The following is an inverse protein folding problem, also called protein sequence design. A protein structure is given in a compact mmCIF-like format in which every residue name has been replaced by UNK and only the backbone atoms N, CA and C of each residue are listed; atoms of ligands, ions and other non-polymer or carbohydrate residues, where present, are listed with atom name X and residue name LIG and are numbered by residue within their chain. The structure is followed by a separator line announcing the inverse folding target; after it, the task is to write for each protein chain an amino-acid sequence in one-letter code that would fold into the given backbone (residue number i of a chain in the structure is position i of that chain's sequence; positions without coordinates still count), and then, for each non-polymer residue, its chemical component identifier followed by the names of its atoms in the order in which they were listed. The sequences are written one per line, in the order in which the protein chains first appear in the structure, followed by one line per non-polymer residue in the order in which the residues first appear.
data_IF_962733442331
#
_entry.id   IF_962733442331
#
_cell.length_a   1.000
_cell.length_b   1.000
_cell.length_c   1.000
_cell.angle_alpha   90.00
_cell.angle_beta   90.00
_cell.angle_gamma   90.00
#
_symmetry.space_group_name_H-M   'P 1'
#
loop_
_entity.id
_entity.type
_entity.pdbx_description
1 polymer ?
#
# COMPACT_ATOMS: atom_id res chain seq x y z
N UNK A 1 11.44 -9.83 -18.55
CA UNK A 1 12.03 -10.43 -19.51
C UNK A 1 12.07 -11.51 -18.52
N UNK A 2 12.21 -12.42 -18.65
CA UNK A 2 12.45 -13.49 -18.06
C UNK A 2 12.93 -14.75 -18.74
N UNK A 3 14.11 -13.97 -19.85
CA UNK A 3 14.48 -15.42 -21.19
C UNK A 3 15.75 -15.51 -20.27
N UNK A 4 15.87 -16.77 -19.71
CA UNK A 4 17.00 -17.38 -19.14
C UNK A 4 17.65 -17.60 -17.36
N UNK A 5 16.26 -17.56 -16.69
CA UNK A 5 16.14 -18.47 -15.44
C UNK A 5 16.47 -19.64 -15.58
N UNK A 6 16.40 -20.36 -14.54
CA UNK A 6 16.40 -21.78 -14.28
C UNK A 6 15.01 -21.99 -14.07
N UNK A 7 14.75 -23.16 -14.46
CA UNK A 7 13.15 -23.68 -14.21
C UNK A 7 12.36 -23.15 -12.45
N UNK A 8 13.33 -23.31 -11.27
CA UNK A 8 13.19 -23.04 -9.99
C UNK A 8 12.96 -21.41 -9.82
N UNK A 9 14.24 -20.69 -10.59
CA UNK A 9 14.27 -19.41 -10.30
C UNK A 9 12.88 -18.71 -11.06
N UNK A 10 12.47 -19.36 -12.45
CA UNK A 10 11.40 -18.88 -12.97
C UNK A 10 10.09 -18.92 -12.30
N UNK A 11 9.81 -20.20 -11.61
CA UNK A 11 8.91 -20.59 -10.67
C UNK A 11 8.76 -19.28 -9.53
N UNK A 12 9.71 -19.33 -8.48
CA UNK A 12 10.21 -18.29 -7.30
C UNK A 12 9.34 -17.10 -8.03
N UNK A 13 9.89 -16.53 -9.44
CA UNK A 13 9.84 -14.90 -9.51
C UNK A 13 8.40 -14.70 -10.07
N UNK A 14 7.42 -16.19 -10.59
CA UNK A 14 6.27 -15.96 -11.25
C UNK A 14 5.18 -16.23 -9.85
N UNK A 15 6.04 -16.62 -8.68
CA UNK A 15 5.03 -16.76 -7.50
C UNK A 15 4.14 -18.07 -7.97
N UNK A 16 4.48 -19.04 -9.00
CA UNK A 16 3.67 -19.98 -9.70
C UNK A 16 3.24 -21.31 -8.46
N UNK A 17 3.88 -20.76 -7.76
CA UNK A 17 4.07 -22.14 -6.41
C UNK A 17 2.74 -21.89 -5.57
N UNK A 18 2.80 -20.77 -5.08
CA UNK A 18 1.59 -20.07 -4.63
C UNK A 18 0.57 -19.78 -4.89
N UNK A 19 -0.03 -19.71 -6.16
CA UNK A 19 -1.26 -20.24 -6.81
C UNK A 19 -1.65 -21.69 -7.25
N UNK A 20 -0.65 -22.49 -7.73
CA UNK A 20 -0.83 -23.84 -7.61
C UNK A 20 -1.12 -24.39 -6.43
N UNK A 21 -0.78 -23.74 -5.10
CA UNK A 21 -0.92 -24.30 -4.14
C UNK A 21 -2.63 -23.99 -3.24
N UNK A 22 -2.94 -22.62 -3.93
CA UNK A 22 -4.09 -22.12 -3.35
C UNK A 22 -4.90 -22.76 -4.39
N UNK A 23 -5.04 -22.89 -5.51
CA UNK A 23 -5.33 -23.77 -6.32
C UNK A 23 -5.92 -25.10 -6.09
N UNK A 24 -5.25 -25.44 -5.55
CA UNK A 24 -5.54 -26.81 -5.30
C UNK A 24 -5.92 -27.14 -4.03
N UNK A 25 -5.85 -26.51 -2.77
CA UNK A 25 -6.36 -26.26 -1.57
C UNK A 25 -8.31 -25.76 -1.80
N UNK A 26 -7.91 -24.77 -2.95
CA UNK A 26 -9.86 -24.20 -3.17
C UNK A 26 -9.97 -25.63 -3.67
N UNK A 27 -9.69 -26.52 -4.45
CA UNK A 27 -10.39 -27.55 -5.49
C UNK A 27 -10.28 -28.59 -4.60
N UNK A 28 -9.86 -28.83 -3.34
CA UNK A 28 -10.21 -29.85 -2.14
C UNK A 28 -11.51 -28.98 -1.23
N UNK A 29 -11.34 -28.07 -1.05
CA UNK A 29 -12.75 -27.53 -0.53
C UNK A 29 -14.19 -27.71 -1.21
N UNK A 30 -13.59 -27.53 -2.48
CA UNK A 30 -14.61 -27.30 -3.21
C UNK A 30 -15.53 -29.00 -3.85
N UNK A 31 -14.38 -29.93 -3.86
CA UNK A 31 -15.21 -31.23 -3.54
C UNK A 31 -15.26 -31.77 -2.38
N UNK A 32 -14.86 -30.82 -1.10
CA UNK A 32 -15.70 -31.81 -0.11
C UNK A 32 -17.09 -31.01 0.24
N UNK A 33 -17.32 -29.82 -0.39
CA UNK A 33 -18.57 -29.20 -0.45
C UNK A 33 -19.84 -29.88 -1.02
N UNK A 34 -18.96 -30.39 -2.07
CA UNK A 34 -20.05 -30.64 -3.69
C UNK A 34 -19.95 -32.18 -3.93
N UNK A 35 -20.58 -32.84 -3.46
CA UNK A 35 -20.86 -34.41 -4.07
C UNK A 35 -20.57 -34.74 -5.29
N UNK A 36 -20.40 -34.03 -6.92
CA UNK A 36 -20.40 -33.92 -8.05
C UNK A 36 -18.88 -34.45 -8.43
N UNK A 37 -18.91 -35.21 -9.82
CA UNK A 37 -17.24 -35.19 -10.33
C UNK A 37 -17.29 -33.85 -10.82
N UNK A 38 -15.83 -33.69 -10.10
CA UNK A 38 -15.61 -32.20 -10.74
C UNK A 38 -14.79 -32.45 -11.55
N UNK A 39 -14.91 -31.85 -12.76
CA UNK A 39 -13.79 -32.05 -13.97
C UNK A 39 -12.75 -30.44 -13.24
N UNK A 40 -11.39 -31.58 -13.29
CA UNK A 40 -10.42 -30.52 -12.41
C UNK A 40 -9.28 -29.93 -13.66
N UNK A 41 -9.44 -29.69 -14.90
CA UNK A 41 -8.68 -29.58 -16.05
C UNK A 41 -9.81 -28.26 -16.37
N UNK A 42 -10.73 -28.15 -16.20
CA UNK A 42 -11.76 -27.39 -16.09
C UNK A 42 -12.09 -26.26 -14.99
N UNK A 43 -11.71 -26.94 -13.93
CA UNK A 43 -11.29 -26.27 -12.90
C UNK A 43 -9.93 -25.25 -12.82
N UNK A 44 -9.17 -25.90 -13.11
CA UNK A 44 -7.92 -25.23 -13.14
C UNK A 44 -7.59 -24.27 -14.24
N UNK A 45 -8.22 -24.49 -15.37
CA UNK A 45 -7.67 -23.69 -16.39
C UNK A 45 -8.76 -22.56 -16.18
N UNK A 46 -10.12 -22.80 -15.52
CA UNK A 46 -11.12 -21.26 -15.42
C UNK A 46 -10.27 -20.52 -14.00
N UNK A 47 -9.66 -20.88 -12.72
CA UNK A 47 -8.68 -20.30 -12.24
C UNK A 47 -7.40 -19.74 -12.19
N UNK A 48 -6.82 -20.39 -14.01
CA UNK A 48 -5.63 -19.60 -14.09
C UNK A 48 -6.16 -18.40 -15.53
N UNK A 49 -7.22 -19.00 -15.71
CA UNK A 49 -7.91 -17.44 -16.49
C UNK A 49 -8.15 -16.40 -15.64
N UNK A 50 -8.45 -16.84 -14.43
CA UNK A 50 -9.20 -15.76 -13.44
C UNK A 50 -7.95 -14.78 -12.92
N UNK A 51 -7.22 -15.82 -12.95
CA UNK A 51 -5.60 -14.88 -12.25
C UNK A 51 -5.12 -14.16 -13.58
N UNK A 52 -5.18 -14.74 -14.91
CA UNK A 52 -4.34 -13.81 -15.54
C UNK A 52 -5.42 -12.67 -15.72
N UNK A 53 -6.53 -12.45 -15.98
CA UNK A 53 -7.52 -11.19 -16.07
C UNK A 53 -7.38 -10.70 -14.65
N UNK A 54 -6.54 -11.01 -13.76
CA UNK A 54 -6.26 -10.27 -12.06
C UNK A 54 -8.16 -10.10 -11.73
N UNK A 55 -8.64 -10.85 -11.65
CA UNK A 55 -9.74 -11.14 -10.85
C UNK A 55 -9.94 -12.16 -9.91
N UNK A 56 -8.58 -13.06 -9.39
CA UNK A 56 -8.73 -13.92 -8.51
C UNK A 56 -8.42 -13.31 -7.29
N UNK A 57 -8.13 -11.80 -7.11
CA UNK A 57 -7.96 -11.14 -5.56
C UNK A 57 -8.99 -10.59 -4.95
N UNK A 58 -10.37 -10.60 -5.37
CA UNK A 58 -11.47 -10.44 -4.93
C UNK A 58 -12.02 -11.37 -3.74
N UNK A 59 -12.68 -11.13 -2.80
CA UNK A 59 -13.22 -11.97 -1.73
C UNK A 59 -12.46 -13.01 -1.42
N UNK A 60 -10.83 -12.48 -0.65
CA UNK A 60 -10.29 -13.30 -0.51
C UNK A 60 -9.37 -13.08 0.83
N UNK A 61 -9.11 -13.74 1.42
CA UNK A 61 -8.45 -13.35 3.00
C UNK A 61 -7.31 -12.44 2.61
N UNK A 62 -6.95 -11.77 3.68
CA UNK A 62 -5.94 -10.38 3.37
C UNK A 62 -4.45 -11.30 3.53
N UNK A 63 -4.34 -12.08 3.52
CA UNK A 63 -3.00 -13.14 4.04
C UNK A 63 -2.58 -13.43 2.28
N UNK A 64 -3.81 -13.95 1.59
CA UNK A 64 -3.68 -14.33 0.42
C UNK A 64 -3.54 -13.18 -0.62
N UNK A 65 -4.36 -11.70 -0.60
CA UNK A 65 -4.40 -10.37 -1.18
C UNK A 65 -2.27 -10.21 -0.78
N UNK A 66 -2.08 -10.32 -0.13
CA UNK A 66 -1.07 -9.75 0.67
C UNK A 66 0.45 -10.55 0.37
N UNK A 67 -0.06 -12.01 0.26
CA UNK A 67 1.13 -13.13 -0.21
C UNK A 67 1.81 -12.93 -1.27
N UNK A 68 1.56 -12.40 -2.40
CA UNK A 68 2.62 -11.55 -3.81
C UNK A 68 2.21 -10.39 -4.13
N UNK A 69 3.62 -9.74 -5.12
CA UNK A 69 3.39 -8.04 -5.35
C UNK A 69 1.94 -8.37 -6.47
N UNK A 70 1.70 -9.42 -7.33
CA UNK A 70 0.89 -9.71 -8.65
C UNK A 70 -0.76 -9.36 -8.05
N UNK A 71 -0.78 -9.77 -6.78
CA UNK A 71 -2.28 -10.10 -5.79
C UNK A 71 -2.59 -8.84 -5.35
N UNK A 72 -1.38 -8.10 -4.78
CA UNK A 72 -1.49 -6.76 -4.10
C UNK A 72 -1.67 -5.75 -5.45
N UNK A 73 -1.62 -5.64 -6.38
CA UNK A 73 -1.98 -5.01 -7.52
C UNK A 73 -2.83 -5.16 -7.86
N UNK A 74 -3.29 -6.83 -8.41
CA UNK A 74 -4.51 -6.92 -8.90
C UNK A 74 -5.68 -6.56 -7.84
N UNK A 75 -5.49 -6.28 -6.64
CA UNK A 75 -6.76 -6.12 -5.18
C UNK A 75 -6.70 -4.76 -5.78
N UNK A 76 -5.54 -3.88 -5.96
CA UNK A 76 -5.72 -2.42 -6.20
C UNK A 76 -6.91 -1.76 -7.16
N UNK A 77 -6.65 -2.73 -8.42
CA UNK A 77 -6.83 -2.46 -9.66
C UNK A 77 -8.57 -2.95 -9.33
N UNK A 78 -8.47 -3.67 -8.85
CA UNK A 78 -10.15 -4.15 -8.61
C UNK A 78 -10.74 -3.15 -7.44
N UNK A 79 -10.06 -2.70 -6.64
CA UNK A 79 -10.96 -1.77 -5.75
C UNK A 79 -11.34 -0.66 -6.70
N UNK A 80 -9.61 -0.09 -7.11
CA UNK A 80 -10.48 1.18 -8.48
C UNK A 80 -11.35 0.54 -9.74
N UNK A 81 -11.46 -0.35 -10.26
CA UNK A 81 -12.96 -0.60 -10.57
C UNK A 81 -14.16 -0.81 -10.28
N UNK A 82 -14.28 -0.98 -9.10
CA UNK A 82 -15.23 -1.33 -8.05
C UNK A 82 -15.73 0.37 -7.83
N UNK A 83 -14.81 1.31 -7.71
CA UNK A 83 -14.94 2.48 -7.03
C UNK A 83 -14.70 3.59 -7.70
N UNK A 84 -14.04 3.80 -8.59
CA UNK A 84 -13.89 4.82 -9.17
C UNK A 84 -15.21 5.93 -9.94
N UNK A 85 -16.34 5.68 -9.58
CA UNK A 85 -17.80 5.95 -9.74
C UNK A 85 -17.57 6.92 -8.85
N UNK A 86 -17.15 6.66 -7.35
CA UNK A 86 -17.24 7.79 -6.06
C UNK A 86 -16.51 9.03 -6.66
N UNK A 87 -15.01 8.21 -6.90
CA UNK A 87 -13.94 9.42 -6.92
C UNK A 87 -14.45 10.61 -8.42
N UNK A 88 -14.56 10.59 -9.38
CA UNK A 88 -15.23 10.67 -10.69
C UNK A 88 -16.45 11.90 -10.39
N UNK A 89 -16.80 11.88 -8.89
CA UNK A 89 -17.71 12.78 -8.24
C UNK A 89 -17.45 13.45 -7.82
N UNK A 90 -15.77 13.79 -7.72
CA UNK A 90 -15.35 14.87 -6.72
C UNK A 90 -15.37 14.36 -5.26
N UNK A 91 -16.35 13.59 -4.36
CA UNK A 91 -16.79 12.51 -3.29
C UNK A 91 -15.06 12.91 -3.05
N UNK A 92 -15.16 13.35 -1.51
CA UNK A 92 -13.69 13.18 -0.57
C UNK A 92 -14.40 12.65 1.05
N UNK A 93 -13.71 11.35 1.19
CA UNK A 93 -13.85 10.41 2.06
C UNK A 93 -13.11 10.60 3.11
N UNK A 94 -13.42 9.91 4.42
CA UNK A 94 -12.51 9.67 6.11
C UNK A 94 -12.08 8.60 5.39
N UNK A 95 -10.76 8.01 5.62
CA UNK A 95 -9.94 6.80 5.99
C UNK A 95 -10.94 5.85 6.43
N UNK A 96 -11.81 6.18 6.96
CA UNK A 96 -12.96 5.22 7.86
C UNK A 96 -13.95 4.86 6.80
N UNK A 97 -14.13 6.05 5.75
CA UNK A 97 -14.86 4.93 4.66
C UNK A 97 -14.55 4.51 3.50
N UNK A 98 -13.35 4.79 3.56
CA UNK A 98 -12.25 3.88 2.63
C UNK A 98 -12.06 2.98 2.81
N UNK A 99 -12.03 2.36 4.11
CA UNK A 99 -11.89 1.31 4.92
C UNK A 99 -13.04 0.29 4.60
N UNK A 100 -14.39 0.67 4.96
CA UNK A 100 -15.92 0.01 4.49
C UNK A 100 -15.98 0.12 3.47
N UNK A 101 -15.23 0.27 2.12
CA UNK A 101 -14.84 -0.09 0.84
C UNK A 101 -14.28 -1.36 0.70
N UNK A 102 -13.11 -0.99 1.27
CA UNK A 102 -11.87 -1.85 1.07
C UNK A 102 -12.50 -3.05 2.11
N UNK A 103 -12.91 -3.00 3.05
CA UNK A 103 -13.74 -4.38 3.30
C UNK A 103 -14.72 -4.89 3.28
N UNK A 104 -15.17 -4.24 1.87
CA UNK A 104 -16.24 -5.01 1.00
C UNK A 104 -15.78 -5.93 0.09
N UNK A 105 -14.02 -5.91 -0.62
CA UNK A 105 -13.68 -6.68 -1.02
C UNK A 105 -13.00 -7.63 -0.38
N UNK A 106 -12.25 -7.50 0.91
CA UNK A 106 -11.38 -8.09 1.80
C UNK A 106 -12.18 -7.86 3.55
N UNK A 107 -12.92 -8.73 3.76
CA UNK A 107 -13.66 -8.70 5.31
C UNK A 107 -12.91 -8.26 6.25
N UNK A 108 -11.20 -9.11 6.09
CA UNK A 108 -10.42 -9.32 7.32
C UNK A 108 -9.46 -8.51 6.88
N UNK A 109 -9.42 -7.46 6.22
CA UNK A 109 -8.50 -6.19 5.60
C UNK A 109 -8.44 -5.51 7.06
N UNK A 110 -6.72 -5.47 7.80
CA UNK A 110 -6.04 -4.81 8.34
C UNK A 110 -6.35 -3.28 8.57
N UNK A 111 -6.85 -2.37 9.15
CA UNK A 111 -7.51 -0.98 9.64
C UNK A 111 -5.86 -0.62 9.51
N UNK A 112 -4.48 -0.87 10.50
CA UNK A 112 -3.15 -0.19 9.85
C UNK A 112 -3.00 0.00 9.04
N UNK A 113 -3.23 -0.93 7.94
CA UNK A 113 -2.90 -0.75 6.28
C UNK A 113 -3.51 0.24 5.86
N UNK A 114 -4.61 1.09 6.24
CA UNK A 114 -5.20 2.32 5.99
C UNK A 114 -4.74 3.78 6.74
N UNK A 115 -4.66 2.76 7.68
CA UNK A 115 -3.84 4.46 8.46
C UNK A 115 -2.57 4.40 8.24
N UNK A 116 -1.26 3.51 7.58
CA UNK A 116 -0.12 3.46 6.92
C UNK A 116 -0.72 4.90 5.93
N UNK A 117 -1.52 3.92 4.79
CA UNK A 117 -1.87 5.11 4.16
C UNK A 117 -2.46 6.02 3.99
N UNK A 118 -3.19 6.70 5.20
CA UNK A 118 -3.71 7.89 5.28
C UNK A 118 -2.12 8.46 5.90
N UNK A 119 -1.00 8.14 6.05
CA UNK A 119 -0.20 8.90 6.02
C UNK A 119 0.95 9.37 5.49
N UNK A 120 0.41 8.94 4.51
CA UNK A 120 1.41 9.17 3.01
C UNK A 120 0.63 10.56 2.36
N UNK A 121 -0.63 10.62 2.75
CA UNK A 121 -2.15 11.92 2.04
C UNK A 121 -1.74 13.25 3.15
N UNK A 122 -1.92 12.46 4.30
CA UNK A 122 -2.02 13.75 5.54
C UNK A 122 -0.82 13.73 6.25
N UNK A 123 -0.88 15.02 7.25
CA UNK A 123 0.36 14.97 7.85
C UNK A 123 -0.10 14.27 9.41
N UNK A 124 0.47 14.26 10.32
CA UNK A 124 0.25 13.42 10.81
C UNK A 124 -1.19 14.10 12.15
N UNK A 125 -2.10 13.09 12.91
CA UNK A 125 -2.99 13.70 13.64
C UNK A 125 -4.24 14.00 12.79
N UNK A 126 -4.25 14.09 11.77
CA UNK A 126 -5.38 14.55 10.84
C UNK A 126 -6.25 13.29 10.36
N UNK A 127 -6.85 12.60 11.22
CA UNK A 127 -7.62 11.05 10.82
C UNK A 127 -9.23 11.53 10.25
N UNK A 128 -9.36 12.71 10.66
CA UNK A 128 -11.16 13.72 10.34
C UNK A 128 -11.08 13.77 8.85
N UNK A 129 -9.63 14.32 8.20
CA UNK A 129 -9.60 14.74 7.14
C UNK A 129 -9.97 14.19 6.00
N UNK A 130 -10.39 14.75 5.46
CA UNK A 130 -11.10 13.86 4.13
C UNK A 130 -10.13 14.13 2.36
N UNK A 131 -9.67 12.77 2.00
CA UNK A 131 -9.02 12.52 1.11
C UNK A 131 -9.44 12.24 -0.06
N UNK A 132 -9.19 13.14 -1.14
CA UNK A 132 -9.51 12.52 -2.54
C UNK A 132 -9.96 11.01 -3.42
N UNK A 133 -10.61 10.31 -4.11
CA UNK A 133 -10.19 8.91 -4.18
C UNK A 133 -9.28 8.96 -4.74
N UNK A 134 -8.56 9.61 -6.05
CA UNK A 134 -6.86 9.61 -6.76
C UNK A 134 -6.04 9.65 -5.48
N UNK A 135 -5.72 10.67 -4.37
CA UNK A 135 -4.70 10.54 -3.38
C UNK A 135 -4.84 9.17 -2.96
N UNK A 136 -6.49 8.67 -2.29
CA UNK A 136 -5.92 7.64 -1.76
C UNK A 136 -5.72 6.37 -2.61
N UNK A 137 -6.10 6.07 -3.60
CA UNK A 137 -5.82 5.33 -4.57
C UNK A 137 -4.63 5.10 -4.70
N UNK A 138 -3.78 5.73 -5.10
CA UNK A 138 -2.20 6.29 -5.43
C UNK A 138 -1.19 5.73 -4.09
N UNK A 139 -1.89 6.03 -2.91
CA UNK A 139 -0.92 6.22 -2.30
C UNK A 139 -1.39 4.57 -0.62
N UNK A 140 -2.62 3.86 -1.53
CA UNK A 140 -2.87 2.94 -1.23
C UNK A 140 -2.32 1.52 -1.92
N UNK A 141 -2.34 2.29 -3.32
CA UNK A 141 -1.38 1.13 -4.06
C UNK A 141 0.25 0.91 -3.56
N UNK A 142 1.01 2.28 -3.11
CA UNK A 142 2.51 2.11 -2.64
C UNK A 142 2.02 1.99 -1.76
N UNK A 143 1.08 2.09 -0.35
CA UNK A 143 1.23 1.25 0.48
C UNK A 143 1.24 0.00 0.93
N UNK A 144 0.21 -0.78 0.02
CA UNK A 144 -0.14 -1.74 0.05
C UNK A 144 1.18 -2.84 -0.94
N UNK A 145 1.45 -2.17 -2.12
CA UNK A 145 2.17 -2.67 -2.86
C UNK A 145 3.91 -2.74 -2.06
N UNK A 146 4.82 -1.79 -1.46
CA UNK A 146 5.85 -1.47 -1.64
C UNK A 146 5.78 -1.83 0.23
N UNK A 147 4.92 -2.03 0.90
CA UNK A 147 4.94 -2.23 2.60
C UNK A 147 5.79 -2.38 3.15
N UNK A 148 7.11 -3.51 2.56
CA UNK A 148 7.99 -3.71 3.08
C UNK A 148 9.64 -2.99 2.77
N UNK A 149 9.15 -1.94 1.66
CA UNK A 149 10.52 -1.32 1.54
C UNK A 149 10.10 0.46 2.18
N UNK A 150 8.78 0.77 2.51
CA UNK A 150 8.62 1.78 3.13
C UNK A 150 9.02 1.97 4.65
N UNK A 151 8.47 0.18 5.60
CA UNK A 151 8.97 0.02 6.78
C UNK A 151 10.42 -0.05 7.01
N UNK A 152 11.54 -0.45 5.53
CA UNK A 152 12.87 -0.59 5.92
C UNK A 152 13.12 1.02 5.59
N UNK A 153 12.64 1.62 4.89
CA UNK A 153 12.73 3.28 3.91
C UNK A 153 12.75 4.17 5.70
N UNK A 154 12.03 4.08 6.43
CA UNK A 154 11.45 4.68 7.70
C UNK A 154 12.30 4.31 8.49
N UNK A 155 12.58 3.07 8.71
CA UNK A 155 13.47 2.88 9.64
C UNK A 155 15.11 3.47 9.12
N UNK A 156 15.47 3.11 8.19
CA UNK A 156 16.74 4.07 7.34
C UNK A 156 16.43 5.58 8.20
N UNK A 157 15.64 6.25 7.57
CA UNK A 157 15.20 7.69 7.78
C UNK A 157 15.20 7.82 9.37
N UNK A 158 14.84 7.59 9.86
CA UNK A 158 15.05 7.54 11.75
C UNK A 158 16.93 7.17 11.99
N UNK A 159 17.06 6.69 11.52
CA UNK A 159 18.49 6.25 11.87
C UNK A 159 19.28 7.56 11.49
N UNK A 160 19.26 7.72 10.51
CA UNK A 160 20.03 8.98 9.80
C UNK A 160 19.42 10.10 10.85
N UNK A 161 18.31 10.54 11.48
CA UNK A 161 18.21 11.44 12.56
C UNK A 161 18.84 11.34 13.72
N UNK A 162 18.86 9.90 14.21
CA UNK A 162 19.53 10.00 15.41
C UNK A 162 20.95 10.39 15.02
N UNK A 163 21.50 9.95 14.14
CA UNK A 163 22.89 10.02 13.67
C UNK A 163 23.63 11.33 13.43
N UNK A 164 22.77 12.31 13.17
CA UNK A 164 22.24 13.78 13.05
C UNK A 164 22.80 14.60 14.12
N UNK A 165 21.82 13.70 15.27
CA UNK A 165 21.38 14.58 16.53
C UNK A 165 22.39 13.57 17.64
N UNK A 166 23.25 13.21 17.46
CA UNK A 166 24.54 12.41 18.09
C UNK A 166 25.54 13.83 18.99
N UNK A 167 25.42 13.63 20.22
CA UNK A 167 25.93 14.56 21.47
C UNK A 167 27.35 14.56 21.10
N UNK A 168 28.14 14.63 20.08
CA UNK A 168 29.58 15.40 20.06
C UNK A 168 30.02 16.54 20.15
N UNK A 169 28.92 17.64 20.15
CA UNK A 169 29.37 18.64 20.17
C UNK A 169 29.11 19.10 22.04
N UNK A 170 29.64 18.23 23.20
CA UNK A 170 30.33 18.68 24.02
C UNK A 170 31.19 19.57 24.04
N UNK A 171 32.28 20.55 23.81
CA UNK A 171 33.09 21.26 24.04
C UNK A 171 33.44 21.79 25.28
N UNK A 172 34.53 20.91 26.19
CA UNK A 172 34.95 21.43 27.00
C UNK A 172 36.19 21.86 26.89
N UNK A 173 36.42 23.44 27.32
CA UNK A 173 37.15 23.34 28.62
C UNK A 173 36.89 24.75 29.68
N UNK A 174 37.44 23.51 31.13
CA UNK A 174 37.36 24.68 31.75
C UNK A 174 38.28 25.97 31.97
N UNK A 175 37.88 26.76 32.68
CA UNK A 175 38.06 27.44 33.66
C UNK A 175 37.65 29.23 34.33
N UNK A 176 37.78 29.14 35.25
CA UNK A 176 37.65 30.75 36.22
C UNK A 176 36.24 30.72 36.78
N UNK A 177 35.95 30.62 38.48
CA UNK A 177 35.79 31.04 38.91
C UNK A 177 34.66 32.56 38.46
N UNK A 178 32.75 32.06 39.84
CA UNK A 178 33.12 33.04 40.84
C UNK A 178 31.38 32.53 40.94
N UNK A 179 30.90 32.12 42.50
CA UNK A 179 29.47 31.82 42.88
C UNK A 179 28.69 33.21 42.48
N UNK A 180 27.37 33.00 42.36
CA UNK A 180 26.16 33.23 43.10
C UNK A 180 24.57 33.41 42.70
N UNK A 181 23.98 32.80 42.99
CA UNK A 181 22.27 32.93 43.16
C UNK A 181 21.77 32.22 42.23
N UNK A 182 20.32 31.27 42.63
CA UNK A 182 19.03 31.59 42.21
C UNK A 182 18.23 30.31 41.51
N UNK A 183 17.35 29.88 41.92
CA UNK A 183 15.89 29.28 41.83
C UNK A 183 16.15 28.33 40.43
N UNK A 184 14.90 26.97 41.57
CA UNK A 184 14.18 26.46 40.56
C UNK A 184 13.28 26.64 39.64
N UNK A 185 13.96 26.81 38.37
CA UNK A 185 12.75 26.74 37.28
C UNK A 185 12.63 25.15 37.05
N UNK A 186 11.49 25.20 36.34
CA UNK A 186 10.92 23.45 35.76
C UNK A 186 11.34 24.07 34.54
N UNK A 187 11.97 22.64 33.60
CA UNK A 187 11.92 23.06 32.44
C UNK A 187 10.32 23.17 31.54
N UNK A 188 10.39 23.92 31.32
CA UNK A 188 9.15 24.67 30.33
C UNK A 188 10.25 24.09 28.95
N UNK A 189 8.99 24.28 27.95
CA UNK A 189 9.44 24.58 26.54
C UNK A 189 10.80 23.94 25.90
N UNK A 190 10.90 23.03 25.28
CA UNK A 190 11.41 21.63 24.26
C UNK A 190 10.38 22.41 23.13
N UNK A 191 10.44 23.57 23.11
CA UNK A 191 10.09 23.68 21.63
C UNK A 191 11.04 23.11 20.28
N UNK A 192 10.15 22.23 19.91
CA UNK A 192 10.21 21.00 18.80
C UNK A 192 10.34 22.28 17.42
N UNK A 193 11.78 21.77 17.44
CA UNK A 193 12.61 22.32 16.26
C UNK A 193 12.25 21.19 14.90
N UNK A 194 10.64 20.96 14.43
CA UNK A 194 10.44 20.10 13.15
C UNK A 194 10.58 20.66 12.42
N UNK A 195 11.82 20.61 11.56
CA UNK A 195 11.90 21.44 10.66
C UNK A 195 13.57 20.84 9.83
N UNK A 196 14.16 20.31 10.61
CA UNK A 196 15.21 19.82 9.88
C UNK A 196 15.33 18.04 9.22
N UNK A 197 15.14 17.99 7.73
CA UNK A 197 14.87 16.66 7.44
C UNK A 197 16.23 16.23 7.37
N UNK A 198 16.47 15.08 6.68
CA UNK A 198 17.86 14.40 6.40
C UNK A 198 18.27 14.81 4.93
N UNK A 199 19.47 14.68 4.92
CA UNK A 199 20.32 15.20 3.56
C UNK A 199 19.96 13.70 2.32
N UNK A 200 18.93 14.40 1.18
CA UNK A 200 18.68 13.38 0.74
C UNK A 200 19.44 12.67 0.30
N UNK A 201 20.76 13.16 -0.37
CA UNK A 201 21.67 12.20 -1.10
C UNK A 201 22.15 10.79 -0.20
N UNK A 202 22.51 11.28 1.07
CA UNK A 202 22.77 10.24 2.17
C UNK A 202 21.55 9.47 2.20
N UNK A 203 20.55 9.64 2.28
CA UNK A 203 19.40 8.87 2.78
C UNK A 203 19.44 8.21 1.36
N UNK A 204 19.81 8.43 -0.28
CA UNK A 204 19.69 7.70 -1.50
C UNK A 204 20.41 6.87 -1.15
N UNK A 205 21.61 7.21 -0.61
CA UNK A 205 22.97 5.84 -0.67
C UNK A 205 22.32 4.88 0.42
N UNK A 206 21.81 4.69 1.60
CA UNK A 206 21.49 3.96 2.39
C UNK A 206 19.85 3.17 1.47
N UNK A 207 19.24 4.01 1.03
CA UNK A 207 18.19 3.09 0.38
C UNK A 207 19.01 1.80 -0.91
N UNK A 208 19.90 2.85 -1.09
CA UNK A 208 20.52 1.59 -2.15
C UNK A 208 20.75 0.55 -1.23
N UNK A 209 21.47 0.15 0.24
CA UNK A 209 21.83 -0.52 0.51
C UNK A 209 20.98 -1.49 0.74
N UNK A 210 19.65 -0.67 0.69
CA UNK A 210 18.64 -1.91 0.74
C UNK A 210 18.25 -3.06 -0.21
N UNK A 211 18.64 -3.20 -1.45
CA UNK A 211 18.29 -3.83 -2.57
C UNK A 211 18.97 -4.76 -2.27
N UNK A 212 20.46 -4.48 -2.32
CA UNK A 212 21.51 -5.65 -2.08
C UNK A 212 21.29 -6.83 -0.74
N UNK A 213 20.65 -6.25 0.00
CA UNK A 213 19.90 -7.06 1.36
C UNK A 213 18.61 -7.99 1.46
N UNK A 214 17.74 -7.23 0.37
CA UNK A 214 16.26 -7.88 0.58
C UNK A 214 15.80 -8.01 -0.49
N UNK A 215 14.83 -8.72 -0.10
CA UNK A 215 14.22 -9.81 -1.47
C UNK A 215 12.82 -9.29 -2.00
N UNK A 216 12.31 -8.14 -1.02
CA UNK A 216 10.95 -7.41 -1.47
C UNK A 216 11.09 -6.75 -2.60
N UNK A 217 9.81 -6.58 -2.71
CA UNK A 217 9.33 -5.17 -4.07
C UNK A 217 10.24 -3.81 -3.68
N UNK A 218 11.02 -3.26 -4.95
CA UNK A 218 11.28 -1.91 -4.63
C UNK A 218 11.28 -0.79 -5.73
N UNK A 219 11.06 0.33 -5.64
CA UNK A 219 11.02 1.24 -6.45
C UNK A 219 12.71 1.64 -7.47
N UNK A 220 12.24 1.95 -8.81
CA UNK A 220 13.44 1.99 -9.68
C UNK A 220 14.24 2.74 -8.94
N UNK A 221 16.15 2.34 -8.64
CA UNK A 221 16.69 3.60 -8.53
C UNK A 221 17.14 4.50 -9.12
N UNK A 222 16.45 4.45 -10.44
CA UNK A 222 16.69 6.11 -11.03
C UNK A 222 15.76 6.73 -10.16
N UNK A 223 14.45 6.25 -10.24
CA UNK A 223 13.11 6.90 -10.22
C UNK A 223 13.68 7.31 -8.04
N UNK A 224 13.86 6.38 -7.69
CA UNK A 224 14.26 6.79 -5.69
C UNK A 224 15.33 8.40 -6.33
N UNK A 225 16.27 8.10 -7.17
CA UNK A 225 17.31 8.92 -7.03
C UNK A 225 16.79 10.76 -7.88
N UNK A 226 15.64 10.48 -8.73
CA UNK A 226 14.53 11.58 -9.55
C UNK A 226 14.22 12.23 -8.13
N UNK A 227 13.56 11.30 -7.59
CA UNK A 227 12.88 12.52 -6.62
C UNK A 227 13.57 12.85 -5.14
N UNK A 228 14.38 12.58 -5.06
CA UNK A 228 15.28 12.35 -3.83
C UNK A 228 16.50 14.18 -4.43
N UNK A 229 17.00 14.26 -6.01
CA UNK A 229 17.39 14.63 -6.14
C UNK A 229 17.02 16.74 -6.47
N UNK A 230 15.24 16.12 -6.04
CA UNK A 230 14.58 17.44 -6.17
C UNK A 230 15.07 18.51 -4.71
N UNK A 231 15.15 18.36 -3.78
CA UNK A 231 15.72 18.76 -2.56
C UNK A 231 17.08 18.80 -2.33
N UNK A 232 17.63 19.51 -1.38
CA UNK A 232 19.09 18.90 -1.07
C UNK A 232 18.43 18.14 0.95
N UNK A 233 17.19 18.64 1.28
CA UNK A 233 17.09 17.89 2.01
C UNK A 233 15.11 17.24 2.29
N UNK A 234 15.36 16.67 2.82
CA UNK A 234 14.32 15.59 2.37
C UNK A 234 13.07 14.96 3.90
N UNK A 235 12.18 15.46 4.55
CA UNK A 235 11.29 15.42 5.08
C UNK A 235 10.69 13.83 4.43
N UNK A 236 10.92 12.62 5.75
CA UNK A 236 10.31 11.35 5.45
C UNK A 236 8.61 11.71 4.86
N UNK A 237 7.93 12.46 5.36
CA UNK A 237 6.61 12.82 5.00
C UNK A 237 6.27 13.49 3.27
N UNK A 238 7.66 14.05 3.21
CA UNK A 238 7.66 15.09 1.92
C UNK A 238 8.28 13.59 0.93
N UNK A 239 8.87 12.25 1.25
CA UNK A 239 9.57 11.54 0.49
C UNK A 239 7.85 10.58 0.18
N UNK A 240 6.94 10.34 1.20
CA UNK A 240 6.03 9.19 0.69
C UNK A 240 5.06 10.08 -0.06
N UNK A 241 5.07 11.60 -0.18
CA UNK A 241 4.05 12.30 -0.86
C UNK A 241 4.39 12.35 -2.10
N UNK A 242 6.18 12.50 -2.65
CA UNK A 242 6.70 12.83 -3.96
C UNK A 242 6.53 11.19 -4.45
N UNK A 243 6.63 9.59 -3.59
CA UNK A 243 6.60 8.34 -3.96
C UNK A 243 4.93 8.26 -4.95
N UNK A 244 4.01 8.53 -3.77
CA UNK A 244 2.73 8.27 -4.18
C UNK A 244 2.19 8.83 -5.27
N UNK A 245 2.97 10.32 -5.75
CA UNK A 245 2.26 10.98 -7.03
C UNK A 245 3.46 10.66 -8.51
N UNK A 246 4.52 10.18 -8.15
CA UNK A 246 5.22 9.72 -9.03
C UNK A 246 4.55 8.89 -10.20
N UNK A 247 4.62 9.04 -11.25
CA UNK A 247 4.28 8.75 -12.50
C UNK A 247 4.88 7.17 -12.66
N UNK A 248 6.34 7.20 -12.62
CA UNK A 248 6.93 6.20 -13.06
C UNK A 248 6.96 4.97 -12.18
N UNK A 249 6.34 5.30 -10.60
CA UNK A 249 6.21 3.83 -9.80
C UNK A 249 4.92 3.62 -10.21
N UNK A 250 4.06 4.50 -10.29
CA UNK A 250 3.10 3.87 -10.80
C UNK A 250 2.79 3.05 -11.94
N UNK A 251 3.58 3.38 -13.19
CA UNK A 251 3.94 2.85 -14.56
C UNK A 251 4.51 1.26 -14.46
N UNK A 252 5.43 1.18 -13.29
CA UNK A 252 6.16 0.34 -13.06
C UNK A 252 5.47 -0.80 -11.87
N UNK A 253 4.32 0.07 -10.97
CA UNK A 253 3.67 -1.35 -11.04
C UNK A 253 2.69 -1.76 -12.02
N UNK A 254 2.25 -1.15 -12.87
CA UNK A 254 1.19 -1.12 -14.06
C UNK A 254 0.25 -1.84 -14.34
N UNK A 255 -0.92 -1.34 -13.18
CA UNK A 255 -1.75 -1.76 -13.00
C UNK A 255 -2.74 -0.69 -13.16
N UNK A 256 -2.59 0.10 -12.49
CA UNK A 256 -3.79 1.39 -12.81
C UNK A 256 -3.46 2.52 -13.78
N UNK A 257 -4.37 2.85 -14.41
CA UNK A 257 -3.80 4.00 -15.19
C UNK A 257 -3.47 5.06 -14.70
N UNK A 258 -3.08 6.16 -15.98
CA UNK A 258 -2.58 7.56 -15.58
C UNK A 258 -3.64 8.15 -14.79
N UNK A 259 -2.71 9.46 -13.86
CA UNK A 259 -3.90 9.57 -12.85
C UNK A 259 -5.20 10.73 -13.65
N UNK A 260 -4.48 11.25 -14.88
CA UNK A 260 -4.96 12.00 -15.61
C UNK A 260 -6.10 11.16 -16.55
N UNK A 261 -6.23 9.83 -16.58
CA UNK A 261 -7.28 9.03 -17.11
C UNK A 261 -7.84 8.42 -16.83
N UNK A 262 -7.75 8.31 -15.06
CA UNK A 262 -8.28 7.42 -13.82
C UNK A 262 -9.61 6.83 -13.42
N UNK A 263 -10.40 8.17 -14.86
CA UNK A 263 -12.28 7.67 -14.71
C UNK A 263 -12.66 7.76 -16.30
N UNK A 264 -11.76 7.41 -16.95
CA UNK A 264 -12.09 7.00 -18.38
C UNK A 264 -12.42 5.41 -18.23
N UNK A 265 -13.86 5.56 -18.87
CA UNK A 265 -14.30 4.36 -19.45
C UNK A 265 -15.24 3.40 -17.93
N UNK A 266 -15.21 4.73 -17.13
CA UNK A 266 -16.08 4.50 -15.50
C UNK A 266 -17.56 4.49 -15.89
N UNK A 267 -18.24 3.59 -16.71
CA UNK A 267 -19.47 3.31 -16.47
C UNK A 267 -20.49 3.71 -15.58
N UNK A 268 -21.26 4.07 -14.78
CA UNK A 268 -21.43 3.86 -13.61
C UNK A 268 -22.60 3.04 -13.71
N UNK A 269 -22.73 1.69 -12.94
CA UNK A 269 -23.37 0.62 -12.57
C UNK A 269 -22.85 -0.95 -14.20
N UNK A 270 -21.97 -1.49 -13.36
CA UNK A 270 -21.98 -2.73 -13.50
C UNK A 270 -20.84 -3.69 -12.88
N UNK A 271 -21.06 -2.81 -11.80
CA UNK A 271 -19.69 -3.85 -10.70
C UNK A 271 -19.69 -4.86 -9.97
N UNK A 272 -21.00 -5.65 -10.72
CA UNK A 272 -20.81 -7.20 -9.74
C UNK A 272 -21.42 -8.19 -11.19
N UNK A 273 -21.38 -7.86 -12.08
CA UNK A 273 -21.11 -8.82 -13.41
C UNK A 273 -19.90 -9.28 -13.50
N UNK A 274 -18.97 -9.88 -11.85
CA UNK A 274 -17.89 -10.60 -11.79
C UNK A 274 -19.27 -12.19 -12.20
N UNK A 275 -19.17 -12.73 -12.94
CA UNK A 275 -19.34 -14.26 -13.23
C UNK A 275 -18.30 -14.87 -12.28
N UNK A 276 -18.62 -14.79 -10.77
CA UNK A 276 -18.31 -15.80 -10.22
C UNK A 276 -17.85 -17.12 -10.71
N UNK A 277 -16.62 -17.48 -11.40
CA UNK A 277 -16.69 -18.89 -11.64
C UNK A 277 -16.48 -19.38 -10.08
N UNK A 278 -17.58 -20.02 -9.82
CA UNK A 278 -17.80 -20.17 -8.29
C UNK A 278 -16.49 -20.78 -7.82
N UNK A 279 -16.46 -20.14 -6.89
CA UNK A 279 -14.96 -20.68 -6.33
C UNK A 279 -15.66 -20.25 -4.86
N UNK A 280 -15.66 -21.14 -4.18
CA UNK A 280 -16.73 -21.13 -2.86
C UNK A 280 -15.44 -20.84 -1.96
N UNK A 281 -15.92 -19.41 -1.93
CA UNK A 281 -14.98 -18.58 -0.60
C UNK A 281 -16.33 -17.98 -0.10
N UNK A 282 -16.06 -18.64 1.51
CA UNK A 282 -16.70 -18.37 2.63
C UNK A 282 -18.16 -17.04 2.68
N UNK A 283 -19.32 -17.28 2.57
CA UNK A 283 -20.58 -15.91 2.62
C UNK A 283 -19.83 -14.62 2.83
N UNK A 284 -19.91 -14.02 2.06
CA UNK A 284 -20.23 -12.83 1.60
C UNK A 284 -21.63 -12.01 0.49
N UNK A 285 -22.01 -12.87 0.26
CA UNK A 285 -23.15 -12.47 -0.69
C UNK A 285 -24.12 -11.31 -0.38
N UNK A 286 -24.41 -11.63 1.02
CA UNK A 286 -25.53 -10.90 1.58
C UNK A 286 -25.26 -9.65 2.62
N UNK A 287 -23.85 -9.59 2.75
CA UNK A 287 -23.12 -8.07 3.25
C UNK A 287 -23.02 -6.90 2.31
N UNK A 288 -22.57 -7.65 0.73
CA UNK A 288 -22.22 -6.85 -0.79
C UNK A 288 -23.66 -6.11 -0.69
N UNK A 289 -24.64 -6.78 -0.98
CA UNK A 289 -25.74 -6.17 -0.89
C UNK A 289 -26.39 -5.10 -0.14
N UNK A 290 -26.31 -5.33 1.36
CA UNK A 290 -26.45 -4.33 2.60
C UNK A 290 -25.34 -3.18 2.49
N UNK A 291 -24.46 -3.29 2.47
CA UNK A 291 -23.65 -1.90 2.14
C UNK A 291 -24.18 -1.26 1.08
N UNK A 292 -23.98 -1.71 -0.01
CA UNK A 292 -24.02 -0.52 -1.08
C UNK A 292 -25.58 -0.31 -1.00
N UNK A 293 -26.68 -1.34 -0.01
CA UNK A 293 -28.10 -0.48 0.06
C UNK A 293 -27.85 0.91 1.49
N UNK A 294 -27.01 0.37 2.65
CA UNK A 294 -26.45 1.49 3.14
C UNK A 294 -25.55 2.86 2.38
N UNK A 295 -24.46 2.38 1.89
CA UNK A 295 -24.42 3.64 1.02
C UNK A 295 -25.18 4.33 -0.25
N UNK A 296 -26.31 3.57 -0.45
CA UNK A 296 -27.00 4.44 -1.42
C UNK A 296 -28.46 5.14 0.20
N UNK A 297 -28.76 4.45 1.12
CA UNK A 297 -29.31 5.22 1.97
C UNK A 297 -28.53 6.45 2.55
N UNK A 298 -27.32 6.81 2.57
CA UNK A 298 -26.40 8.23 2.84
C UNK A 298 -27.24 9.14 1.74
N UNK A 299 -27.57 8.53 0.47
CA UNK A 299 -28.23 9.92 -0.28
C UNK A 299 -29.19 10.22 -0.08
N UNK A 300 -30.43 9.68 0.83
CA UNK A 300 -31.14 10.10 1.45
C UNK A 300 -31.48 10.99 2.44
N UNK A 301 -30.20 12.07 3.06
CA UNK A 301 -30.34 13.20 4.25
C UNK A 301 -29.68 14.28 3.39
#
# INVERSE_FOLDING_TARGET
MARGLLADDYLAYHNILTYIEDATAQLLRYRADIQAKIDVNKFFASYFTCLKEGKHAIFREFEFINSTPYNRACFVDTFHKCFAALGKKGDLLAIRDYYALVSVLCSDFPYEMLQKTAKIVLIDDAHDCLISFTDFLYSFQLQLYYQEFLEASSNTYQSLLTESHSPRDIVVPTDHTTQVHKEKQLPSNSTLTATEGVDSMKFYKSLSQLIDKYRFSIPSLATLKEILSASPTTTFYGFLVALSKSEAINSGIGRLPASTNIFDGVESSSLLKVQSVTIPTSKPKKNLQKVIKNLQLFKKI
#
